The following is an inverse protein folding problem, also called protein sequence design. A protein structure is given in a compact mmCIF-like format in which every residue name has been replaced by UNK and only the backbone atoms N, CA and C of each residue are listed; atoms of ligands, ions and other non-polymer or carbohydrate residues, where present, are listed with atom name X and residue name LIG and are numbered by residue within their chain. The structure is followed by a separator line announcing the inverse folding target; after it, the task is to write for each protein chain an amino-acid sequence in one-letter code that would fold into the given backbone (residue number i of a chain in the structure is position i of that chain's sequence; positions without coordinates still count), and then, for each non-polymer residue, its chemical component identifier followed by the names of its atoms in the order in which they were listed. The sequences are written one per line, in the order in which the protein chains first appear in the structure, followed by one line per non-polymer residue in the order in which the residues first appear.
data_IF_490082940374
#
_entry.id   IF_490082940374
#
_cell.length_a   1.000
_cell.length_b   1.000
_cell.length_c   1.000
_cell.angle_alpha   90.00
_cell.angle_beta   90.00
_cell.angle_gamma   90.00
#
_symmetry.space_group_name_H-M   'P 1'
#
loop_
_entity.id
_entity.type
_entity.pdbx_description
1 polymer ?
#
# COMPACT_ATOMS: atom_id res chain seq x y z
N UNK A 1 1.77 -13.40 -45.41
CA UNK A 1 1.70 -14.33 -44.43
C UNK A 1 0.45 -12.93 -43.88
N UNK A 2 -0.73 -13.75 -42.80
CA UNK A 2 -1.51 -13.24 -42.42
C UNK A 2 -1.24 -13.55 -40.76
N UNK A 3 -0.74 -12.46 -40.00
CA UNK A 3 -0.77 -12.90 -38.78
C UNK A 3 -2.38 -12.98 -37.62
N UNK A 4 -1.72 -13.94 -36.56
CA UNK A 4 -3.33 -13.94 -36.15
C UNK A 4 -3.38 -12.95 -34.86
N UNK A 5 -4.76 -12.58 -34.53
CA UNK A 5 -4.58 -11.11 -33.67
C UNK A 5 -5.49 -11.71 -31.89
N UNK A 6 -4.54 -11.29 -30.85
CA UNK A 6 -4.75 -11.78 -29.87
C UNK A 6 -5.54 -10.68 -28.83
N UNK A 7 -6.05 -10.03 -29.65
CA UNK A 7 -6.81 -9.09 -28.41
C UNK A 7 -7.03 -9.04 -27.22
N UNK A 8 -7.13 -10.14 -26.76
CA UNK A 8 -7.50 -10.70 -25.16
C UNK A 8 -5.91 -10.40 -24.27
N UNK A 9 -4.93 -10.62 -25.18
CA UNK A 9 -3.44 -10.38 -24.40
C UNK A 9 -3.03 -9.05 -24.80
N UNK A 10 -3.58 -8.20 -25.29
CA UNK A 10 -3.52 -7.00 -25.82
C UNK A 10 -2.92 -6.13 -24.50
N UNK A 11 -1.63 -5.40 -24.15
CA UNK A 11 -1.44 -4.79 -22.82
C UNK A 11 -1.21 -5.69 -21.45
N UNK A 12 -1.05 -7.10 -21.61
CA UNK A 12 -0.83 -7.82 -20.64
C UNK A 12 0.56 -8.82 -20.61
N UNK A 13 1.35 -9.01 -19.48
CA UNK A 13 2.32 -9.05 -19.60
C UNK A 13 2.15 -11.19 -19.25
N UNK A 14 3.08 -11.81 -20.36
CA UNK A 14 2.86 -12.83 -19.49
C UNK A 14 3.90 -13.74 -18.66
N UNK A 15 4.02 -14.36 -17.53
CA UNK A 15 5.30 -14.81 -16.45
C UNK A 15 6.49 -14.97 -17.20
N UNK A 16 6.22 -15.22 -17.83
CA UNK A 16 7.34 -15.93 -18.75
C UNK A 16 8.01 -15.08 -20.21
N UNK A 17 7.80 -13.67 -20.11
CA UNK A 17 7.59 -13.02 -21.42
C UNK A 17 9.15 -12.92 -22.00
N UNK A 18 9.01 -12.62 -23.39
CA UNK A 18 9.96 -12.36 -24.31
C UNK A 18 11.27 -11.51 -24.34
N UNK A 19 10.43 -10.26 -23.36
CA UNK A 19 11.15 -8.90 -23.23
C UNK A 19 11.97 -9.01 -21.61
N UNK A 20 11.69 -10.58 -21.27
CA UNK A 20 12.45 -10.46 -19.92
C UNK A 20 12.96 -11.95 -19.95
N UNK A 21 14.11 -12.52 -20.95
CA UNK A 21 14.30 -14.06 -21.33
C UNK A 21 15.05 -14.54 -20.52
N UNK A 22 15.45 -13.74 -19.22
CA UNK A 22 16.42 -14.49 -18.05
C UNK A 22 15.48 -15.53 -17.68
N UNK A 23 14.41 -15.95 -17.87
CA UNK A 23 13.86 -17.46 -17.90
C UNK A 23 14.04 -18.27 -18.52
N UNK A 24 14.99 -18.29 -19.24
CA UNK A 24 15.19 -19.34 -20.09
C UNK A 24 16.58 -20.31 -19.07
N UNK A 25 17.21 -19.72 -18.48
CA UNK A 25 18.16 -19.85 -17.23
C UNK A 25 17.47 -20.52 -15.92
N UNK A 26 16.19 -20.86 -15.92
CA UNK A 26 15.29 -21.24 -14.96
C UNK A 26 14.92 -22.94 -14.96
N UNK A 27 15.62 -23.34 -13.54
CA UNK A 27 15.04 -24.90 -13.44
C UNK A 27 13.66 -24.45 -13.14
N UNK A 28 12.79 -26.02 -12.97
CA UNK A 28 11.46 -26.16 -13.45
C UNK A 28 11.26 -25.98 -11.68
N UNK A 29 11.52 -25.83 -10.89
CA UNK A 29 11.76 -25.19 -9.05
C UNK A 29 11.71 -23.98 -9.23
N UNK A 30 12.43 -23.12 -10.08
CA UNK A 30 12.50 -21.46 -9.96
C UNK A 30 11.30 -20.68 -10.76
N UNK A 31 11.26 -21.53 -11.78
CA UNK A 31 10.01 -21.51 -12.64
C UNK A 31 8.66 -21.53 -12.14
N UNK A 32 8.70 -22.63 -11.09
CA UNK A 32 7.33 -22.80 -10.56
C UNK A 32 7.00 -21.86 -9.32
N UNK A 33 8.62 -21.15 -8.82
CA UNK A 33 8.66 -19.88 -7.59
C UNK A 33 7.89 -18.99 -8.16
N UNK A 34 8.48 -18.10 -9.78
CA UNK A 34 8.39 -17.13 -9.85
C UNK A 34 6.54 -16.94 -10.27
N UNK A 35 6.14 -17.89 -11.42
CA UNK A 35 4.63 -18.63 -11.18
C UNK A 35 3.76 -17.95 -10.25
N UNK A 36 4.07 -19.19 -8.97
CA UNK A 36 3.38 -18.89 -8.24
C UNK A 36 3.54 -17.52 -7.20
N UNK A 37 4.45 -16.84 -7.28
CA UNK A 37 4.71 -14.96 -6.96
C UNK A 37 3.57 -14.13 -7.64
N UNK A 38 3.95 -14.10 -8.87
CA UNK A 38 3.18 -13.90 -9.85
C UNK A 38 1.30 -14.43 -9.63
N UNK A 39 1.11 -15.33 -9.22
CA UNK A 39 -0.56 -15.59 -9.15
C UNK A 39 -1.03 -15.15 -7.45
N UNK A 40 0.22 -15.29 -6.80
CA UNK A 40 -0.06 -14.90 -5.36
C UNK A 40 -0.35 -13.09 -5.79
N UNK A 41 0.33 -12.29 -6.42
CA UNK A 41 0.32 -11.07 -6.75
C UNK A 41 -1.22 -10.39 -7.07
N UNK A 42 -1.46 -11.24 -8.61
CA UNK A 42 -3.37 -10.80 -8.73
C UNK A 42 -3.79 -11.34 -7.81
N UNK A 43 -3.80 -12.23 -7.18
CA UNK A 43 -4.65 -12.60 -6.29
C UNK A 43 -4.78 -11.34 -4.99
N UNK A 44 -3.64 -10.80 -4.60
CA UNK A 44 -3.90 -10.16 -3.58
C UNK A 44 -4.33 -8.35 -4.51
N UNK A 45 -4.01 -8.65 -5.39
CA UNK A 45 -4.76 -7.03 -6.17
C UNK A 45 -6.37 -7.03 -6.14
N UNK A 46 -6.99 -8.31 -6.56
CA UNK A 46 -8.39 -8.64 -6.00
C UNK A 46 -8.39 -8.62 -4.61
N UNK A 47 -8.06 -8.91 -3.91
CA UNK A 47 -8.54 -8.66 -2.75
C UNK A 47 -8.81 -7.29 -2.18
N UNK A 48 -7.74 -6.49 -2.40
CA UNK A 48 -7.74 -5.06 -2.29
C UNK A 48 -8.49 -4.83 -2.67
N UNK A 49 -8.96 -4.50 -4.66
CA UNK A 49 -10.77 -3.82 -4.86
C UNK A 49 -11.74 -4.52 -3.65
N UNK A 50 -11.71 -6.09 -3.54
CA UNK A 50 -12.80 -6.67 -3.36
C UNK A 50 -12.91 -5.79 -1.99
N UNK A 51 -12.21 -5.45 -0.92
CA UNK A 51 -12.13 -4.85 0.34
C UNK A 51 -12.34 -3.32 0.36
N UNK A 52 -11.70 -2.82 -1.29
CA UNK A 52 -12.39 -1.27 -0.92
C UNK A 52 -14.09 -1.36 -1.30
N UNK A 53 -13.97 -1.97 -2.54
CA UNK A 53 -15.54 -2.05 -2.79
C UNK A 53 -16.37 -2.25 -1.80
N UNK A 54 -16.27 -3.06 -0.81
CA UNK A 54 -16.85 -3.66 0.44
C UNK A 54 -16.60 -2.49 1.16
N UNK A 55 -15.88 -2.01 1.40
CA UNK A 55 -15.64 -0.67 2.55
C UNK A 55 -16.79 0.63 1.80
N UNK A 56 -16.60 0.69 0.86
CA UNK A 56 -17.64 2.15 -0.19
C UNK A 56 -18.60 1.58 0.53
N UNK A 57 -19.30 0.46 0.17
CA UNK A 57 -20.06 0.30 0.16
C UNK A 57 -21.59 -0.38 1.71
N UNK A 58 -20.45 0.07 2.98
CA UNK A 58 -20.86 -0.23 3.90
C UNK A 58 -20.82 -1.50 4.39
N UNK A 59 -20.56 -2.96 3.68
CA UNK A 59 -21.22 -4.18 3.88
C UNK A 59 -20.03 -4.48 4.46
N UNK A 60 -20.75 -4.62 5.98
CA UNK A 60 -20.11 -4.87 7.49
C UNK A 60 -20.19 -6.95 7.13
N UNK A 61 -18.81 -7.22 7.38
CA UNK A 61 -18.45 -8.59 7.25
C UNK A 61 -18.32 -9.09 8.15
N UNK A 62 -18.90 -10.87 8.53
CA UNK A 62 -19.21 -11.78 9.61
C UNK A 62 -17.60 -11.74 10.55
N UNK A 63 -17.85 -11.56 11.83
CA UNK A 63 -16.79 -11.73 12.76
C UNK A 63 -16.06 -13.32 12.59
N UNK A 64 -15.05 -13.28 11.95
CA UNK A 64 -14.13 -14.48 12.04
C UNK A 64 -12.86 -13.92 12.35
N UNK A 65 -11.86 -15.02 12.22
CA UNK A 65 -10.54 -15.30 12.63
C UNK A 65 -9.71 -14.36 11.34
N UNK A 66 -10.47 -14.00 10.08
CA UNK A 66 -9.83 -14.18 8.82
C UNK A 66 -9.84 -12.21 9.45
N UNK A 67 -8.29 -11.78 9.12
CA UNK A 67 -7.98 -11.11 8.89
C UNK A 67 -8.63 -9.41 8.14
N UNK A 68 -8.88 -10.14 6.84
CA UNK A 68 -9.76 -9.20 5.84
C UNK A 68 -11.01 -8.78 6.11
N UNK A 69 -11.60 -9.39 7.06
CA UNK A 69 -12.93 -9.28 7.43
C UNK A 69 -12.89 -8.32 8.80
N UNK A 70 -11.69 -8.49 9.11
CA UNK A 70 -11.21 -7.21 10.51
C UNK A 70 -10.99 -6.12 10.14
N UNK A 71 -10.49 -6.18 8.94
CA UNK A 71 -9.93 -5.27 8.29
C UNK A 71 -11.32 -4.15 7.54
N UNK A 72 -12.16 -4.80 6.83
CA UNK A 72 -13.00 -4.11 6.44
C UNK A 72 -14.27 -3.81 7.60
N UNK A 73 -14.60 -4.49 8.24
CA UNK A 73 -14.94 -4.06 9.52
C UNK A 73 -14.54 -2.64 10.40
N UNK A 74 -13.08 -2.69 10.52
CA UNK A 74 -12.11 -1.70 11.18
C UNK A 74 -12.48 -0.30 10.71
N UNK A 75 -12.31 -0.47 9.68
CA UNK A 75 -12.12 0.33 8.45
C UNK A 75 -13.65 1.44 8.43
N UNK A 76 -14.97 0.34 8.14
CA UNK A 76 -16.34 0.80 8.35
C UNK A 76 -16.28 1.30 9.49
N UNK A 77 -16.11 0.64 10.54
CA UNK A 77 -16.15 1.42 11.87
C UNK A 77 -15.84 2.61 12.22
N UNK A 78 -14.46 2.45 11.52
CA UNK A 78 -13.75 4.26 12.12
C UNK A 78 -14.22 5.24 10.79
N UNK A 79 -15.11 4.45 9.84
CA UNK A 79 -15.67 5.63 8.33
C UNK A 79 -14.29 5.89 7.93
N UNK A 80 -13.24 5.39 7.80
CA UNK A 80 -11.79 5.47 6.85
C UNK A 80 -12.69 5.46 5.08
N UNK A 81 -11.75 6.62 4.56
CA UNK A 81 -11.44 6.57 3.01
C UNK A 81 -10.61 5.38 2.93
N UNK A 82 -11.06 5.31 1.24
CA UNK A 82 -10.32 3.91 0.88
C UNK A 82 -9.43 4.44 -0.38
N UNK A 83 -7.73 4.41 -0.73
CA UNK A 83 -7.26 4.51 -2.11
C UNK A 83 -6.82 5.76 -1.81
N UNK A 84 -6.64 6.53 -0.79
CA UNK A 84 -6.24 8.00 -1.26
C UNK A 84 -5.02 8.17 -1.07
N UNK A 85 -4.40 8.90 -2.13
CA UNK A 85 -3.37 9.39 -1.98
C UNK A 85 -3.02 10.48 -1.55
N UNK A 86 -1.75 10.34 -0.81
CA UNK A 86 -0.96 11.34 0.06
C UNK A 86 -0.02 12.06 -0.73
N UNK A 87 0.36 13.07 -1.33
CA UNK A 87 1.02 13.99 -1.81
C UNK A 87 1.60 14.90 -1.34
N UNK A 88 3.03 15.28 -1.68
CA UNK A 88 3.51 16.25 -1.05
C UNK A 88 4.37 16.37 -2.33
N UNK A 89 5.21 16.03 -3.37
CA UNK A 89 5.42 16.20 -4.37
C UNK A 89 5.35 15.63 -5.76
N UNK A 90 5.90 15.55 -7.01
CA UNK A 90 6.41 14.90 -7.83
C UNK A 90 6.75 13.36 -8.00
N UNK A 91 8.18 13.55 -6.58
CA UNK A 91 8.95 12.61 -6.25
C UNK A 91 8.14 11.71 -5.42
N UNK A 92 7.54 12.22 -4.30
CA UNK A 92 6.76 12.19 -2.61
C UNK A 92 5.32 12.37 -2.99
N UNK A 93 4.52 10.81 -2.95
CA UNK A 93 3.53 10.31 -3.09
C UNK A 93 2.98 8.75 -2.72
N UNK A 94 1.81 8.75 -2.18
CA UNK A 94 1.87 7.09 -1.96
C UNK A 94 0.12 7.01 -2.26
N UNK A 95 -0.01 5.78 -2.26
CA UNK A 95 -1.83 5.18 -1.88
C UNK A 95 -1.99 4.90 -0.94
N UNK A 96 -2.51 4.87 0.50
CA UNK A 96 -2.76 4.59 1.76
C UNK A 96 -4.15 3.76 1.32
N UNK A 97 -4.33 1.98 1.43
CA UNK A 97 -5.47 1.58 1.75
C UNK A 97 -6.52 1.75 2.01
N UNK A 98 -6.45 2.55 3.32
CA UNK A 98 -7.51 3.25 4.47
C UNK A 98 -6.46 4.09 5.19
N UNK A 99 -7.59 5.20 5.12
CA UNK A 99 -6.87 6.40 6.30
C UNK A 99 -8.41 7.12 6.39
N UNK A 100 -8.36 7.74 7.71
CA UNK A 100 -9.04 8.79 8.28
C UNK A 100 -8.33 9.83 9.45
N UNK A 101 -8.72 10.60 9.16
CA UNK A 101 -8.59 11.84 10.66
C UNK A 101 -9.98 12.72 11.58
N UNK A 102 -9.86 12.54 12.35
CA UNK A 102 -11.00 13.06 13.09
C UNK A 102 -10.59 13.05 14.29
N UNK A 103 -10.95 14.04 14.73
CA UNK A 103 -10.58 15.02 16.54
C UNK A 103 -9.53 14.21 17.12
N UNK A 104 -8.53 14.96 15.74
CA UNK A 104 -7.65 15.10 15.58
C UNK A 104 -6.51 13.71 15.83
N UNK A 105 -7.14 12.86 15.52
CA UNK A 105 -6.24 11.41 15.57
C UNK A 105 -6.57 10.99 14.33
N UNK A 106 -5.34 10.82 13.54
CA UNK A 106 -4.80 10.40 12.59
C UNK A 106 -4.96 8.52 12.24
N UNK A 107 -5.47 7.89 11.53
CA UNK A 107 -5.58 5.95 11.58
C UNK A 107 -5.47 5.98 9.85
N UNK A 108 -4.16 4.93 10.25
CA UNK A 108 -3.66 4.79 8.34
C UNK A 108 -3.98 2.93 8.59
N UNK A 109 -4.71 2.08 7.64
CA UNK A 109 -4.94 0.93 7.93
C UNK A 109 -4.04 0.18 6.49
N UNK A 110 -3.86 -0.95 6.56
CA UNK A 110 -2.84 -1.35 5.49
C UNK A 110 -3.45 -2.90 5.46
N UNK A 111 -3.52 -3.41 4.21
CA UNK A 111 -4.20 -4.70 4.51
C UNK A 111 -2.60 -5.79 3.35
N UNK A 112 -2.33 -6.54 4.29
CA UNK A 112 -1.02 -7.60 3.39
C UNK A 112 -1.48 -8.50 3.32
N UNK A 113 -1.44 -9.24 1.84
CA UNK A 113 -1.85 -9.89 1.33
C UNK A 113 -0.54 -11.06 1.07
N UNK A 114 0.35 -10.69 1.11
CA UNK A 114 1.76 -11.62 1.14
C UNK A 114 2.17 -12.44 2.34
N UNK A 115 2.74 -13.55 2.10
CA UNK A 115 3.71 -14.17 3.43
C UNK A 115 4.68 -13.57 4.21
N UNK A 116 5.07 -12.94 3.97
CA UNK A 116 6.54 -12.46 4.39
C UNK A 116 6.22 -11.25 5.32
N UNK A 117 6.57 -11.19 6.12
CA UNK A 117 6.12 -10.35 7.64
C UNK A 117 6.30 -8.74 7.16
N UNK A 118 5.15 -7.94 7.17
CA UNK A 118 4.89 -6.35 6.30
C UNK A 118 5.84 -5.77 7.65
N UNK A 119 6.86 -4.50 7.12
CA UNK A 119 7.14 -3.41 7.87
C UNK A 119 6.72 -2.51 8.20
N UNK A 120 6.27 -1.99 8.91
CA UNK A 120 5.84 -0.62 9.81
C UNK A 120 6.16 0.59 9.26
N UNK A 121 7.24 0.55 8.26
CA UNK A 121 7.93 1.75 7.58
C UNK A 121 7.19 2.33 6.49
N UNK A 122 5.96 1.67 6.00
CA UNK A 122 5.20 2.38 4.88
C UNK A 122 4.35 3.45 5.27
N UNK A 123 3.63 2.83 6.72
CA UNK A 123 2.81 3.63 7.26
C UNK A 123 3.24 4.93 7.67
N UNK A 124 4.53 4.85 8.13
CA UNK A 124 5.25 5.75 8.88
C UNK A 124 5.08 6.80 7.79
N UNK A 125 5.73 6.44 6.52
CA UNK A 125 5.97 7.62 5.48
C UNK A 125 4.87 7.74 5.22
N UNK A 126 3.35 7.11 5.26
CA UNK A 126 2.00 8.15 4.62
C UNK A 126 1.79 8.91 5.67
N UNK A 127 2.48 8.52 7.13
CA UNK A 127 2.32 9.51 8.29
C UNK A 127 2.75 10.91 7.53
N UNK A 128 4.06 10.65 7.42
CA UNK A 128 5.02 12.04 7.19
C UNK A 128 4.26 12.88 5.97
N UNK A 129 4.00 11.99 5.08
CA UNK A 129 3.32 12.85 3.89
C UNK A 129 1.77 13.30 4.25
N UNK A 130 1.19 12.82 4.80
CA UNK A 130 0.03 13.68 5.45
C UNK A 130 0.40 14.95 5.94
N UNK A 131 1.55 14.85 7.58
CA UNK A 131 2.05 15.85 8.03
C UNK A 131 2.00 17.05 6.99
N UNK A 132 2.57 16.67 5.52
CA UNK A 132 3.37 17.29 4.70
C UNK A 132 2.32 18.31 4.23
N UNK A 133 1.22 17.40 3.30
CA UNK A 133 0.23 17.68 2.72
C UNK A 133 -0.57 18.77 3.55
N UNK A 134 -0.55 18.34 4.26
CA UNK A 134 -2.28 19.31 5.55
C UNK A 134 -1.21 20.16 6.18
N UNK A 135 -0.29 19.86 6.16
CA UNK A 135 0.44 21.46 6.67
C UNK A 135 0.24 20.85 8.51
N UNK A 136 -0.21 19.65 8.99
CA UNK A 136 0.19 19.33 10.51
C UNK A 136 0.81 18.88 11.03
N UNK A 137 1.55 19.31 12.35
CA UNK A 137 2.60 19.17 12.97
C UNK A 137 2.32 17.81 13.69
N UNK A 138 3.12 16.89 13.19
CA UNK A 138 2.37 15.73 14.12
C UNK A 138 2.31 15.58 15.57
N UNK A 139 2.92 16.32 16.35
CA UNK A 139 3.33 16.95 17.49
C UNK A 139 2.05 17.46 18.40
N UNK A 140 1.37 18.01 16.75
CA UNK A 140 -0.36 18.59 17.38
C UNK A 140 -1.01 17.18 17.23
N UNK A 141 -1.14 16.18 16.92
CA UNK A 141 -2.12 15.11 16.76
C UNK A 141 -2.21 14.34 18.32
N UNK A 142 -3.20 14.29 18.70
CA UNK A 142 -3.57 13.50 19.93
C UNK A 142 -3.16 12.19 19.88
N UNK A 143 -3.08 11.56 18.56
CA UNK A 143 -3.50 10.30 18.69
C UNK A 143 -3.21 10.16 17.14
N UNK A 144 -2.07 8.43 16.92
CA UNK A 144 -1.85 8.30 15.68
C UNK A 144 -1.98 6.64 15.13
N UNK A 145 -2.30 6.15 14.90
CA UNK A 145 -2.68 4.91 15.26
C UNK A 145 -2.40 4.23 13.48
N UNK A 146 -1.71 3.27 13.71
CA UNK A 146 -1.10 2.10 12.26
C UNK A 146 -1.43 1.23 12.81
N UNK A 147 -2.27 0.22 11.56
CA UNK A 147 -2.22 -1.45 11.85
C UNK A 147 -2.43 -2.13 10.39
N UNK A 148 -1.36 -3.03 10.48
CA UNK A 148 -1.03 -4.11 9.20
C UNK A 148 -1.93 -5.29 9.53
N UNK A 149 -2.79 -5.49 8.76
CA UNK A 149 -3.90 -6.55 8.54
C UNK A 149 -3.13 -7.61 8.09
N UNK A 150 -2.74 -8.79 8.91
CA UNK A 150 -1.91 -9.67 7.98
C UNK A 150 -1.68 -10.97 8.83
N UNK A 151 -2.21 -12.52 7.56
CA UNK A 151 -1.69 -13.73 8.25
C UNK A 151 -2.60 -13.57 9.35
N UNK A 152 -3.98 -13.73 9.52
CA UNK A 152 -4.70 -13.96 10.97
C UNK A 152 -4.20 -13.06 11.86
N UNK A 153 -3.21 -11.92 11.68
CA UNK A 153 -3.18 -10.98 13.09
C UNK A 153 -3.00 -10.08 12.38
N UNK A 154 -3.17 -8.90 13.89
CA UNK A 154 -3.03 -7.43 12.95
C UNK A 154 -1.86 -6.74 13.89
N UNK A 155 -0.92 -6.22 13.35
CA UNK A 155 -0.14 -5.46 14.03
C UNK A 155 -0.27 -3.77 14.46
N UNK A 156 -0.63 -3.62 15.53
CA UNK A 156 -0.45 -1.84 15.72
C UNK A 156 0.15 -1.19 16.45
N UNK A 157 0.81 0.12 16.11
CA UNK A 157 2.00 0.82 16.03
C UNK A 157 1.15 2.45 16.12
N UNK A 158 1.42 2.92 17.59
CA UNK A 158 1.59 4.44 17.50
C UNK A 158 2.84 5.13 17.43
N UNK A 159 3.24 5.54 16.50
CA UNK A 159 4.52 6.40 16.30
C UNK A 159 4.41 7.45 17.05
N UNK A 160 6.16 7.82 17.64
CA UNK A 160 6.24 8.95 17.93
C UNK A 160 7.14 9.87 17.08
N UNK A 161 6.96 11.29 17.94
CA UNK A 161 7.49 12.25 17.25
C UNK A 161 9.31 12.59 16.92
N UNK A 162 9.67 11.05 17.26
CA UNK A 162 11.22 10.47 16.75
C UNK A 162 11.34 9.49 16.09
N UNK A 163 10.05 9.52 15.52
CA UNK A 163 9.68 8.40 14.27
C UNK A 163 9.76 8.99 13.47
N UNK A 164 8.88 10.20 13.54
CA UNK A 164 7.99 10.89 12.62
C UNK A 164 8.92 11.70 12.00
N UNK A 165 9.66 12.52 12.63
CA UNK A 165 9.95 13.99 12.06
C UNK A 165 11.28 14.00 11.73
N UNK A 166 12.24 12.67 11.37
CA UNK A 166 13.38 12.22 10.56
C UNK A 166 12.62 11.81 9.12
N UNK A 167 11.97 11.17 9.34
CA UNK A 167 11.39 10.99 7.86
C UNK A 167 10.71 12.08 6.98
N UNK A 168 10.03 12.99 7.77
CA UNK A 168 9.58 14.24 7.28
C UNK A 168 10.76 15.33 6.71
N UNK A 169 11.81 15.34 7.59
CA UNK A 169 13.04 16.03 7.24
C UNK A 169 13.85 15.25 6.12
N UNK A 170 13.98 14.28 6.00
CA UNK A 170 14.30 13.37 4.63
C UNK A 170 13.71 13.89 3.84
N UNK A 171 12.37 13.73 3.45
CA UNK A 171 11.17 13.62 1.98
C UNK A 171 12.25 15.34 1.68
N UNK A 172 11.60 16.06 2.76
CA UNK A 172 12.17 17.67 2.27
C UNK A 172 13.10 17.72 2.00
N UNK A 173 14.67 17.48 2.41
CA UNK A 173 15.84 17.28 2.00
C UNK A 173 15.54 16.65 0.29
N UNK A 174 15.23 15.49 0.14
CA UNK A 174 15.49 14.66 -0.97
C UNK A 174 14.31 15.38 -2.28
N UNK A 175 13.72 15.67 -1.69
CA UNK A 175 12.77 16.59 -2.70
C UNK A 175 13.53 18.05 -3.42
N UNK A 176 14.29 18.91 -2.15
CA UNK A 176 14.39 19.67 -2.34
C UNK A 176 16.15 19.97 -3.43
N UNK A 177 16.86 18.46 -3.23
CA UNK A 177 17.91 17.81 -3.82
C UNK A 177 17.57 17.28 -5.46
N UNK A 178 16.31 16.69 -5.65
CA UNK A 178 15.90 16.32 -6.85
C UNK A 178 15.55 17.55 -7.04
N UNK A 179 15.07 18.68 -7.02
CA UNK A 179 14.02 19.88 -7.89
C UNK A 179 15.54 20.17 -8.42
N UNK A 180 16.73 20.77 -7.33
CA UNK A 180 17.65 21.14 -7.91
C UNK A 180 18.56 20.57 -9.18
N UNK A 181 18.14 19.58 -9.28
CA UNK A 181 19.13 18.70 -10.29
C UNK A 181 18.32 18.53 -11.82
N UNK A 182 17.27 19.04 -11.69
CA UNK A 182 16.18 19.23 -12.82
C UNK A 182 16.35 20.80 -13.37
N UNK A 183 16.53 21.21 -13.15
CA UNK A 183 17.08 22.88 -13.06
C UNK A 183 18.49 23.25 -14.10
N UNK A 184 19.02 22.35 -13.96
CA UNK A 184 20.35 21.94 -14.45
C UNK A 184 20.49 21.08 -16.03
#
# INVERSE_FOLDING_TARGET
MKFNKHKNLEGLHAPFSASKSHWLRYDDERAMEVYNNMQAKVRGTKLHEWAKMTIDLGLKQPRTKQTLHAYVNDAIGFHMDTEVVLFYSKYFFGTADTICYRNNILRIHDLKTGKHEASMEQLLVYVALFCLEYNIKFADLKDCELRIYQNDGVVEHHPTVEEIVPIIDKIIHLDKLLTANEED
#
